data_IF_053219975646
#
_entry.id   IF_053219975646
#
_cell.length_a   1.000
_cell.length_b   1.000
_cell.length_c   1.000
_cell.angle_alpha   90.00
_cell.angle_beta   90.00
_cell.angle_gamma   90.00
#
_symmetry.space_group_name_H-M   'P 1'
#
loop_
_entity.id
_entity.type
_entity.pdbx_description
1 polymer ?
#
# COMPACT_ATOMS: atom_id res chain seq x y z
N UNK A 1 -25.66 42.39 17.00
CA UNK A 1 -26.39 40.42 17.41
C UNK A 1 -25.92 39.61 16.42
N UNK A 2 -25.28 38.34 17.78
CA UNK A 2 -24.41 37.22 16.58
C UNK A 2 -24.94 36.52 15.66
N UNK A 3 -24.53 36.55 14.37
CA UNK A 3 -24.25 35.09 13.83
C UNK A 3 -25.15 34.07 14.07
N UNK A 4 -26.27 33.99 14.01
CA UNK A 4 -26.69 32.33 14.09
C UNK A 4 -26.15 31.46 13.23
N UNK A 5 -24.84 30.67 13.68
CA UNK A 5 -24.45 29.60 12.83
C UNK A 5 -25.36 28.23 13.30
N UNK A 6 -25.69 27.95 10.99
CA UNK A 6 -26.48 26.88 10.35
C UNK A 6 -25.63 25.67 11.48
N UNK A 7 -26.32 25.07 12.34
CA UNK A 7 -26.53 23.92 12.43
C UNK A 7 -26.52 22.95 11.52
N UNK A 8 -25.51 22.28 10.43
CA UNK A 8 -25.72 21.25 9.82
C UNK A 8 -26.28 20.04 10.79
N UNK A 9 -27.86 19.56 10.15
CA UNK A 9 -28.58 18.67 10.27
C UNK A 9 -28.39 17.42 10.64
N UNK A 10 -27.81 17.25 12.48
CA UNK A 10 -27.00 15.73 12.80
C UNK A 10 -28.03 14.70 12.00
N UNK A 11 -28.94 14.61 11.80
CA UNK A 11 -29.76 13.97 11.08
C UNK A 11 -29.86 13.34 9.63
N UNK A 12 -29.57 14.21 8.91
CA UNK A 12 -27.79 13.97 7.60
C UNK A 12 -27.20 13.06 7.43
N UNK A 13 -26.20 13.13 8.56
CA UNK A 13 -25.24 12.05 8.89
C UNK A 13 -25.70 10.66 9.38
N UNK A 14 -27.02 10.93 9.75
CA UNK A 14 -27.85 10.09 10.73
C UNK A 14 -27.91 8.82 9.83
N UNK A 15 -28.60 9.64 8.55
CA UNK A 15 -29.41 8.66 7.38
C UNK A 15 -28.80 8.48 7.11
N UNK A 16 -27.14 8.95 6.24
CA UNK A 16 -26.13 8.53 5.86
C UNK A 16 -25.94 7.03 6.11
N UNK A 17 -25.16 6.99 7.27
CA UNK A 17 -24.69 6.11 8.02
C UNK A 17 -25.69 4.85 8.20
N UNK A 18 -26.95 5.42 8.48
CA UNK A 18 -27.97 3.94 7.83
C UNK A 18 -27.71 3.57 6.40
N UNK A 19 -27.72 4.43 5.48
CA UNK A 19 -28.05 3.79 4.25
C UNK A 19 -26.34 2.94 3.86
N UNK A 20 -25.73 3.46 4.73
CA UNK A 20 -24.33 2.69 4.30
C UNK A 20 -23.78 1.82 4.91
N UNK A 21 -24.80 1.20 6.29
CA UNK A 21 -24.72 0.20 7.22
C UNK A 21 -25.54 -0.98 6.30
N UNK A 22 -26.50 -0.36 5.58
CA UNK A 22 -27.16 -1.09 5.14
C UNK A 22 -27.20 -1.99 3.58
N UNK A 23 -26.24 -0.44 3.09
CA UNK A 23 -24.93 -1.32 1.72
C UNK A 23 -24.39 -2.11 2.40
N UNK A 24 -23.40 -2.02 3.16
CA UNK A 24 -22.65 -2.97 4.05
C UNK A 24 -22.99 -4.53 4.61
N UNK A 25 -24.47 -4.02 4.83
CA UNK A 25 -24.70 -5.72 4.96
C UNK A 25 -25.36 -5.65 3.44
N UNK A 26 -26.16 -5.93 2.87
CA UNK A 26 -26.03 -5.91 1.27
C UNK A 26 -25.14 -7.02 0.66
N UNK A 27 -23.69 -6.15 0.50
CA UNK A 27 -22.14 -6.37 0.27
C UNK A 27 -21.75 -7.78 1.29
N UNK A 28 -21.98 -7.94 2.61
CA UNK A 28 -22.12 -9.05 3.15
C UNK A 28 -22.61 -10.72 3.12
N UNK A 29 -24.31 -10.30 2.67
CA UNK A 29 -24.53 -10.87 1.93
C UNK A 29 -24.72 -11.29 0.74
N UNK A 30 -24.02 -10.84 0.15
CA UNK A 30 -23.73 -11.16 -1.67
C UNK A 30 -22.66 -11.96 -1.40
N UNK A 31 -21.18 -11.43 -0.95
CA UNK A 31 -20.17 -12.01 -0.43
C UNK A 31 -20.76 -13.66 0.18
N UNK A 32 -21.58 -14.05 1.07
CA UNK A 32 -21.76 -15.20 1.67
C UNK A 32 -22.32 -16.19 0.75
N UNK A 33 -23.38 -15.23 -0.70
CA UNK A 33 -23.85 -15.74 -1.38
C UNK A 33 -23.22 -16.69 -2.83
N UNK A 34 -21.91 -15.91 -2.69
CA UNK A 34 -21.03 -15.55 -3.75
C UNK A 34 -19.79 -16.99 -3.18
N UNK A 35 -19.49 -17.20 -1.96
CA UNK A 35 -18.80 -18.24 -1.29
C UNK A 35 -19.12 -19.64 -1.41
N UNK A 36 -20.95 -19.61 -0.99
CA UNK A 36 -21.50 -21.17 -1.44
C UNK A 36 -21.85 -21.31 -2.54
N UNK A 37 -21.28 -20.21 -3.64
CA UNK A 37 -21.92 -20.90 -5.20
C UNK A 37 -20.02 -21.26 -5.46
N UNK A 38 -19.04 -20.95 -4.78
CA UNK A 38 -18.01 -21.16 -5.27
C UNK A 38 -17.27 -20.27 -6.57
N UNK A 39 -17.72 -19.02 -6.57
CA UNK A 39 -17.44 -18.85 -7.52
C UNK A 39 -16.19 -17.70 -7.50
N UNK A 40 -14.73 -17.83 -7.82
CA UNK A 40 -13.81 -17.35 -7.39
C UNK A 40 -13.79 -15.49 -7.62
N UNK A 41 -14.03 -15.48 -9.23
CA UNK A 41 -14.27 -13.95 -9.67
C UNK A 41 -15.20 -13.01 -8.96
N UNK A 42 -16.26 -13.52 -8.32
CA UNK A 42 -16.87 -12.42 -7.64
C UNK A 42 -16.52 -12.55 -6.55
N UNK A 43 -16.20 -13.70 -5.78
CA UNK A 43 -15.43 -13.77 -4.34
C UNK A 43 -14.53 -12.45 -4.74
N UNK A 44 -13.84 -12.34 -5.03
CA UNK A 44 -12.56 -11.10 -5.45
C UNK A 44 -13.26 -9.45 -5.80
N UNK A 45 -14.03 -9.58 -6.46
CA UNK A 45 -14.69 -8.66 -6.93
C UNK A 45 -15.46 -8.15 -5.22
N UNK A 46 -16.23 -8.90 -4.67
CA UNK A 46 -16.87 -8.72 -3.60
C UNK A 46 -16.00 -7.95 -2.33
N UNK A 47 -15.16 -8.78 -2.43
CA UNK A 47 -14.41 -8.42 -1.65
C UNK A 47 -13.90 -7.13 -1.62
N UNK A 48 -13.41 -6.72 -2.41
CA UNK A 48 -12.57 -5.32 -3.33
C UNK A 48 -13.75 -4.49 -2.88
N UNK A 49 -14.68 -4.56 -3.14
CA UNK A 49 -15.65 -3.75 -2.82
C UNK A 49 -16.41 -3.00 -1.38
N UNK A 50 -16.21 -4.41 -0.58
CA UNK A 50 -16.18 -4.81 0.89
C UNK A 50 -15.17 -3.41 1.43
N UNK A 51 -13.75 -4.22 0.91
CA UNK A 51 -12.76 -3.20 1.91
C UNK A 51 -12.60 -2.02 1.20
N UNK A 52 -12.97 -1.66 0.06
CA UNK A 52 -13.09 -0.04 -1.07
C UNK A 52 -13.86 0.60 0.22
N UNK A 53 -15.34 -0.15 0.48
CA UNK A 53 -16.48 0.43 1.57
C UNK A 53 -15.79 0.96 2.88
N UNK A 54 -15.47 -0.23 3.54
CA UNK A 54 -14.80 -0.07 5.23
C UNK A 54 -13.83 0.83 5.03
N UNK A 55 -12.42 1.16 4.46
CA UNK A 55 -11.53 2.11 3.94
C UNK A 55 -12.52 3.57 3.60
N UNK A 56 -13.51 3.70 2.99
CA UNK A 56 -14.03 4.77 3.26
C UNK A 56 -14.66 5.47 4.57
N UNK A 57 -15.37 4.46 5.05
CA UNK A 57 -15.61 4.49 6.14
C UNK A 57 -14.91 4.89 7.24
N UNK A 58 -13.68 4.39 7.21
CA UNK A 58 -12.69 4.92 8.15
C UNK A 58 -12.90 3.19 9.49
N UNK A 59 -13.14 2.44 9.14
CA UNK A 59 -12.96 1.51 9.82
C UNK A 59 -12.38 0.37 10.00
N UNK A 60 -11.03 0.34 10.07
CA UNK A 60 -9.92 0.00 9.97
C UNK A 60 -9.66 -1.58 10.58
N UNK A 61 -10.52 -1.54 12.14
CA UNK A 61 -10.45 -2.44 12.37
C UNK A 61 -11.23 -3.78 11.73
N UNK A 62 -12.66 -2.92 11.72
CA UNK A 62 -13.44 -4.34 11.00
C UNK A 62 -12.65 -4.73 9.81
N UNK A 63 -12.18 -3.54 8.66
CA UNK A 63 -11.67 -4.51 7.60
C UNK A 63 -10.40 -5.36 7.54
N UNK A 64 -9.75 -5.35 8.72
CA UNK A 64 -8.57 -6.19 9.36
C UNK A 64 -9.41 -7.37 9.81
N UNK A 65 -10.33 -7.76 10.42
CA UNK A 65 -10.89 -8.62 11.01
C UNK A 65 -11.46 -9.64 9.83
N UNK A 66 -12.45 -8.66 8.74
CA UNK A 66 -13.01 -9.35 7.82
C UNK A 66 -11.21 -10.13 6.70
N UNK A 67 -10.61 -9.42 6.38
CA UNK A 67 -9.26 -10.00 5.97
C UNK A 67 -8.91 -11.14 6.80
N UNK A 68 -8.48 -11.53 8.13
CA UNK A 68 -7.98 -12.35 8.72
C UNK A 68 -9.27 -13.56 8.72
N UNK A 69 -10.52 -13.27 8.40
CA UNK A 69 -11.55 -14.09 8.24
C UNK A 69 -11.56 -14.98 6.96
N UNK A 70 -11.43 -14.23 6.07
CA UNK A 70 -11.63 -14.72 4.32
C UNK A 70 -10.46 -15.31 3.85
N UNK A 71 -10.70 -16.60 3.76
CA UNK A 71 -9.38 -17.64 2.84
C UNK A 71 -9.56 -17.20 1.38
N UNK A 72 -9.19 -15.94 1.16
CA UNK A 72 -8.69 -16.23 -0.41
C UNK A 72 -7.49 -17.53 -0.62
N UNK A 73 -8.52 -18.53 -1.34
CA UNK A 73 -7.59 -19.36 -2.19
C UNK A 73 -6.56 -18.58 -3.62
N UNK A 74 -5.77 -18.01 -3.13
CA UNK A 74 -4.12 -17.47 -3.91
C UNK A 74 -3.85 -18.91 -4.41
N UNK A 75 -3.70 -18.89 -6.15
CA UNK A 75 -3.79 -17.82 -6.64
C UNK A 75 -4.63 -16.45 -7.35
N UNK A 76 -4.89 -15.44 -7.08
CA UNK A 76 -5.52 -14.44 -7.91
C UNK A 76 -6.14 -15.12 -9.41
N UNK A 77 -7.23 -14.82 -9.64
CA UNK A 77 -7.77 -15.14 -11.06
C UNK A 77 -7.44 -14.08 -11.99
N UNK A 78 -7.70 -12.78 -11.89
CA UNK A 78 -7.73 -11.25 -12.54
C UNK A 78 -6.35 -10.82 -11.66
N UNK A 79 -5.59 -10.36 -12.33
CA UNK A 79 -4.62 -10.00 -11.74
C UNK A 79 -5.09 -7.87 -11.50
N UNK A 80 -5.56 -7.76 -12.24
CA UNK A 80 -6.52 -6.22 -12.21
C UNK A 80 -7.10 -6.29 -10.80
N UNK A 81 -7.77 -7.16 -10.06
CA UNK A 81 -8.56 -7.65 -8.84
C UNK A 81 -7.77 -7.55 -7.54
N UNK A 82 -6.43 -8.67 -8.02
CA UNK A 82 -5.52 -8.87 -7.01
C UNK A 82 -4.85 -7.73 -6.45
N UNK A 83 -4.20 -6.55 -7.98
CA UNK A 83 -3.69 -5.34 -7.58
C UNK A 83 -4.47 -4.42 -6.78
N UNK A 84 -5.76 -4.23 -6.80
CA UNK A 84 -7.14 -3.88 -5.92
C UNK A 84 -6.85 -4.28 -4.37
N UNK A 85 -6.94 -5.56 -4.22
CA UNK A 85 -6.73 -6.27 -3.09
C UNK A 85 -5.92 -5.64 -2.22
N UNK A 86 -4.45 -6.20 -2.69
CA UNK A 86 -3.16 -5.59 -2.23
C UNK A 86 -3.17 -4.40 -1.71
N UNK A 87 -3.64 -3.29 -2.56
CA UNK A 87 -3.69 -2.08 -2.12
C UNK A 87 -4.23 -1.36 -0.89
N UNK A 88 -5.92 -2.32 -0.86
CA UNK A 88 -6.90 -1.81 0.40
C UNK A 88 -6.30 -2.63 1.33
N UNK A 89 -5.14 -3.54 1.49
CA UNK A 89 -4.93 -4.64 2.65
C UNK A 89 -3.37 -3.73 3.02
N UNK A 90 -2.64 -3.31 2.01
CA UNK A 90 -1.41 -2.66 2.53
C UNK A 90 -2.29 -1.23 3.16
N UNK A 91 -2.98 -0.39 2.74
CA UNK A 91 -3.34 0.62 3.17
C UNK A 91 -4.04 0.11 5.12
N UNK A 92 -4.92 -0.72 5.34
CA UNK A 92 -5.81 -1.09 6.14
C UNK A 92 -4.28 -1.12 7.52
N UNK A 93 -3.48 -2.25 6.99
CA UNK A 93 -1.69 -2.27 7.80
C UNK A 93 -1.11 -1.67 8.07
N UNK A 94 -0.71 -0.30 6.82
CA UNK A 94 -0.16 0.60 7.27
C UNK A 94 -1.07 1.58 8.31
N UNK A 95 -2.30 1.85 8.19
CA UNK A 95 -2.88 2.27 10.05
C UNK A 95 -2.45 1.87 10.71
N UNK A 96 -2.95 0.24 10.72
CA UNK A 96 -3.01 -0.21 12.52
C UNK A 96 -1.04 -0.68 12.33
N UNK A 97 0.22 -0.08 11.83
CA UNK A 97 1.11 0.14 12.27
C UNK A 97 1.76 -1.10 11.64
N UNK A 98 1.57 -2.22 10.93
CA UNK A 98 2.50 -3.06 10.69
C UNK A 98 2.67 -3.05 8.80
N UNK A 99 3.50 -1.96 8.98
CA UNK A 99 4.45 -1.32 8.02
C UNK A 99 5.16 -2.39 7.00
N UNK A 100 6.29 -3.31 7.35
CA UNK A 100 6.88 -4.28 6.60
C UNK A 100 5.48 -5.20 5.64
N UNK A 101 4.46 -5.50 6.65
CA UNK A 101 3.82 -6.47 5.50
C UNK A 101 2.83 -5.58 4.10
N UNK A 102 2.54 -4.52 5.06
CA UNK A 102 2.26 -3.23 4.25
C UNK A 102 2.66 -3.00 2.52
N UNK A 103 4.22 -2.58 3.16
CA UNK A 103 5.00 -2.45 2.13
C UNK A 103 5.30 -3.82 1.00
N UNK A 104 5.50 -5.16 1.64
CA UNK A 104 5.35 -6.12 0.57
C UNK A 104 3.77 -6.07 -0.04
N UNK A 105 2.68 -6.32 0.50
CA UNK A 105 1.75 -5.98 -0.50
C UNK A 105 1.27 -4.91 -1.33
N UNK A 106 2.30 -3.59 -0.93
CA UNK A 106 1.75 -2.10 -1.74
C UNK A 106 2.87 -2.89 -3.21
N UNK A 107 4.17 -3.33 -2.67
CA UNK A 107 5.06 -3.89 -4.16
C UNK A 107 4.03 -5.01 -5.07
N UNK A 108 3.61 -5.50 -4.12
CA UNK A 108 3.15 -6.82 -5.07
C UNK A 108 1.82 -6.07 -5.99
N UNK A 109 0.75 -5.07 -5.17
CA UNK A 109 0.26 -4.18 -5.97
C UNK A 109 0.78 -3.61 -7.27
N UNK A 110 1.96 -3.12 -7.31
CA UNK A 110 2.43 -2.33 -8.29
C UNK A 110 2.85 -3.17 -9.26
N UNK A 111 3.44 -4.01 -8.63
CA UNK A 111 4.18 -5.12 -9.76
C UNK A 111 2.80 -5.50 -11.11
N UNK A 112 1.26 -6.15 -10.05
CA UNK A 112 0.56 -6.73 -10.68
C UNK A 112 -0.39 -5.34 -11.50
N UNK A 113 -0.25 -4.27 -11.02
CA UNK A 113 -0.93 -3.42 -11.89
C UNK A 113 -0.60 -3.02 -13.22
N UNK A 114 -1.47 -2.84 -14.60
CA UNK A 114 -1.14 -2.42 -15.37
C UNK A 114 -0.70 -1.46 -16.12
N UNK A 115 0.20 -0.72 -16.88
CA UNK A 115 0.65 0.00 -17.06
C UNK A 115 -0.02 0.92 -17.49
N UNK A 116 -1.37 0.92 -18.47
CA UNK A 116 -2.19 2.05 -18.71
C UNK A 116 -3.26 2.51 -17.44
N UNK A 117 -3.18 2.10 -16.41
CA UNK A 117 -3.67 2.74 -15.08
C UNK A 117 -2.94 3.68 -14.41
N UNK A 118 -2.72 4.81 -14.70
CA UNK A 118 -1.84 5.55 -14.28
C UNK A 118 -2.26 6.39 -12.86
N UNK A 119 -3.73 6.28 -13.03
CA UNK A 119 -4.36 7.29 -11.37
C UNK A 119 -4.24 6.14 -10.54
N UNK A 120 -4.22 4.69 -10.52
CA UNK A 120 -4.24 3.84 -9.53
C UNK A 120 -2.08 3.22 -9.44
N UNK A 121 -1.76 3.50 -10.22
CA UNK A 121 -0.21 3.62 -9.80
C UNK A 121 0.15 4.80 -9.06
N UNK A 122 0.07 5.97 -9.34
CA UNK A 122 0.15 6.78 -8.56
C UNK A 122 -0.39 7.09 -6.92
N UNK A 123 -1.19 6.93 -7.32
CA UNK A 123 -2.31 6.70 -5.49
C UNK A 123 -1.61 5.17 -4.66
N UNK A 124 -0.96 4.16 -5.67
CA UNK A 124 -0.40 3.35 -4.82
C UNK A 124 1.38 3.69 -5.01
N UNK A 125 1.86 4.23 -5.61
CA UNK A 125 3.37 4.24 -5.36
C UNK A 125 3.54 5.83 -4.28
N UNK A 126 2.47 6.69 -3.83
CA UNK A 126 2.70 7.55 -3.16
C UNK A 126 2.20 7.25 -1.85
N UNK A 127 1.56 5.89 -1.35
CA UNK A 127 0.64 5.34 -0.29
C UNK A 127 2.56 4.31 0.38
N UNK A 128 3.29 4.14 -0.96
CA UNK A 128 4.47 3.49 -0.69
C UNK A 128 5.59 4.20 -0.62
N UNK A 129 5.49 5.41 -0.91
CA UNK A 129 6.73 5.79 -0.34
C UNK A 129 6.53 6.69 1.28
N UNK A 130 4.88 6.62 1.13
CA UNK A 130 5.18 7.01 2.74
C UNK A 130 5.21 6.01 3.60
N UNK A 131 4.90 4.98 3.28
CA UNK A 131 5.37 3.50 4.02
C UNK A 131 6.87 3.35 4.46
N UNK A 132 7.80 3.34 3.39
CA UNK A 132 8.69 3.03 3.41
C UNK A 132 9.62 4.36 4.23
N UNK A 133 9.00 5.59 4.09
CA UNK A 133 9.65 6.57 5.14
C UNK A 133 9.34 6.05 5.87
N UNK A 134 7.90 5.54 6.93
CA UNK A 134 8.02 5.16 7.63
C UNK A 134 8.78 4.06 8.51
N UNK A 135 9.15 3.08 7.90
CA UNK A 135 10.17 2.02 7.70
C UNK A 135 11.66 2.60 8.09
N UNK A 136 11.91 3.83 7.68
CA UNK A 136 13.20 4.81 8.39
C UNK A 136 13.99 4.19 7.04
N UNK A 137 13.35 3.31 5.72
CA UNK A 137 14.09 3.33 4.31
C UNK A 137 14.13 4.69 3.57
N UNK A 138 15.02 4.82 2.97
CA UNK A 138 14.90 6.53 2.15
C UNK A 138 14.17 5.72 0.75
N UNK A 139 13.74 6.18 -0.15
CA UNK A 139 13.32 5.32 -1.64
C UNK A 139 14.38 6.04 -1.93
N UNK A 140 14.90 5.38 -3.82
CA UNK A 140 15.93 6.01 -4.43
C UNK A 140 15.01 6.97 -5.03
N UNK A 141 15.71 8.10 -5.84
CA UNK A 141 15.82 9.09 -6.36
C UNK A 141 15.05 8.69 -8.09
N UNK A 142 14.93 7.43 -8.76
CA UNK A 142 14.89 6.88 -9.66
C UNK A 142 13.04 6.98 -9.49
N UNK A 143 12.43 6.47 -8.44
CA UNK A 143 10.86 6.49 -8.20
C UNK A 143 10.57 7.22 -8.66
N UNK A 144 10.87 8.57 -7.85
CA UNK A 144 10.18 10.03 -8.07
C UNK A 144 10.37 10.62 -9.86
N UNK A 145 11.29 10.05 -10.12
CA UNK A 145 11.31 10.64 -11.71
C UNK A 145 11.01 9.91 -12.98
N UNK A 146 9.82 9.36 -12.66
CA UNK A 146 9.05 8.68 -13.73
C UNK A 146 8.29 9.57 -14.51
N UNK A 147 8.35 9.51 -15.72
CA UNK A 147 7.79 11.02 -16.44
C UNK A 147 6.55 11.22 -16.27
N UNK A 148 5.76 10.60 -16.13
CA UNK A 148 4.13 10.80 -16.10
C UNK A 148 3.64 10.96 -14.53
N UNK A 149 4.14 10.79 -13.61
CA UNK A 149 3.78 11.06 -12.16
C UNK A 149 4.53 12.21 -11.62
N UNK A 150 5.60 12.95 -12.24
CA UNK A 150 6.29 14.03 -11.61
C UNK A 150 5.52 14.81 -10.71
N UNK A 151 4.85 15.13 -11.10
CA UNK A 151 3.65 16.49 -10.83
C UNK A 151 2.59 16.53 -9.63
N UNK A 152 2.41 15.14 -9.59
CA UNK A 152 1.69 14.44 -8.38
C UNK A 152 2.44 14.13 -7.16
N UNK A 153 3.74 13.87 -7.44
CA UNK A 153 5.06 13.36 -6.36
C UNK A 153 5.88 14.55 -5.70
N UNK A 154 5.67 15.62 -6.72
CA UNK A 154 6.52 16.91 -5.78
C UNK A 154 6.63 16.81 -4.52
N UNK A 155 5.31 16.90 -3.92
CA UNK A 155 5.15 16.83 -2.56
C UNK A 155 5.88 15.78 -1.35
N UNK A 156 5.84 14.80 -1.92
CA UNK A 156 5.85 13.72 -1.45
C UNK A 156 7.74 13.72 -1.69
N UNK A 157 8.26 13.82 -2.91
CA UNK A 157 10.07 14.19 -2.72
C UNK A 157 10.33 15.24 -2.00
N UNK A 158 9.80 16.71 -1.59
CA UNK A 158 10.34 17.45 -0.74
C UNK A 158 10.24 16.51 0.54
N UNK A 159 9.11 16.17 0.98
CA UNK A 159 8.91 15.57 1.90
C UNK A 159 9.95 14.21 2.14
N UNK A 160 10.65 13.39 1.53
CA UNK A 160 12.05 12.48 1.06
C UNK A 160 12.96 13.44 1.28
N UNK A 161 13.24 14.47 0.95
CA UNK A 161 14.30 15.38 1.14
C UNK A 161 14.16 15.56 2.49
N UNK A 162 13.28 16.23 3.27
CA UNK A 162 13.60 16.69 4.70
C UNK A 162 13.58 15.28 5.86
N UNK A 163 13.34 13.87 5.16
CA UNK A 163 13.39 12.76 6.34
C UNK A 163 14.80 12.20 6.06
N UNK A 164 15.23 12.47 4.92
CA UNK A 164 16.49 12.42 4.50
C UNK A 164 18.26 13.23 5.04
N UNK A 165 17.40 14.72 5.33
CA UNK A 165 18.55 15.55 5.85
C UNK A 165 18.54 15.07 7.46
N UNK A 166 16.92 15.16 7.74
CA UNK A 166 17.35 14.97 9.17
C UNK A 166 16.71 16.80 9.62
N UNK A 167 16.29 17.16 8.82
CA UNK A 167 15.70 18.49 9.34
C UNK A 167 14.30 18.95 9.64
N UNK A 168 13.59 18.83 11.00
CA UNK A 168 12.75 19.02 11.74
C UNK A 168 11.65 20.00 11.39
N UNK A 169 12.03 21.49 11.22
CA UNK A 169 11.46 22.38 10.95
C UNK A 169 11.27 22.62 9.33
N UNK A 170 12.19 22.42 8.82
CA UNK A 170 11.57 22.36 7.42
C UNK A 170 10.34 21.31 6.77
N UNK A 171 11.01 20.30 7.88
CA UNK A 171 9.24 19.09 7.41
C UNK A 171 7.96 20.07 7.85
N UNK A 172 8.26 20.12 9.29
CA UNK A 172 6.88 21.09 9.79
C UNK A 172 6.33 22.59 8.62
N UNK A 173 6.82 22.93 7.80
CA UNK A 173 6.85 23.86 6.97
C UNK A 173 6.14 23.26 5.38
N UNK A 174 7.01 21.94 5.28
CA UNK A 174 6.73 21.62 3.60
C UNK A 174 5.15 20.65 4.52
N UNK A 175 4.70 20.34 5.39
CA UNK A 175 4.11 19.84 5.97
C UNK A 175 2.41 21.04 6.12
N UNK A 176 2.78 22.12 6.12
CA UNK A 176 1.60 23.33 5.81
C UNK A 176 1.19 23.87 4.66
N UNK A 177 2.21 23.71 3.72
CA UNK A 177 1.89 23.93 2.34
C UNK A 177 1.43 23.15 1.75
N UNK A 178 1.75 21.71 1.58
CA UNK A 178 1.18 20.66 0.66
C UNK A 178 0.00 20.25 2.19
N UNK A 179 -0.65 20.59 2.68
CA UNK A 179 -1.94 19.71 3.88
C UNK A 179 -2.94 19.48 2.98
N UNK A 180 -3.57 20.29 2.10
CA UNK A 180 -4.65 19.88 1.29
C UNK A 180 -4.74 18.48 0.46
N UNK A 181 -3.02 18.49 -0.19
CA UNK A 181 -3.04 17.32 -1.10
C UNK A 181 -3.09 15.95 -0.17
N UNK A 182 -2.37 16.42 0.81
CA UNK A 182 -1.56 14.96 1.71
C UNK A 182 -3.64 14.71 2.10
N UNK A 183 -4.39 15.08 2.40
CA UNK A 183 -5.80 14.94 2.84
C UNK A 183 -6.71 14.14 1.90
N UNK A 184 -6.71 15.17 0.67
CA UNK A 184 -7.23 14.80 -0.53
C UNK A 184 -6.55 13.16 -1.05
N UNK A 185 -5.43 12.73 -0.34
CA UNK A 185 -4.97 11.49 -0.28
C UNK A 185 -4.88 10.36 0.50
N UNK A 186 -5.49 10.70 1.36
CA UNK A 186 -5.70 10.34 2.88
C UNK A 186 -4.37 9.53 3.61
N UNK A 187 -3.47 10.50 3.11
CA UNK A 187 -2.16 9.80 3.86
C UNK A 187 -1.73 10.77 5.05
N UNK A 188 -2.31 11.92 5.44
CA UNK A 188 -1.59 12.93 6.13
C UNK A 188 -1.79 12.35 7.49
N UNK A 189 -2.60 11.26 8.29
CA UNK A 189 -2.57 10.50 9.20
C UNK A 189 -1.07 10.30 9.52
N UNK A 190 -0.37 9.79 8.36
CA UNK A 190 0.59 8.48 8.22
C UNK A 190 2.24 9.54 8.31
N UNK A 191 1.83 10.49 7.74
CA UNK A 191 2.84 11.65 7.30
C UNK A 191 3.07 12.43 8.91
N UNK A 192 1.69 12.74 9.41
CA UNK A 192 2.79 13.29 10.84
C UNK A 192 3.32 11.96 11.48
N UNK A 193 3.02 10.88 11.91
CA UNK A 193 3.86 9.94 12.34
C UNK A 193 4.85 9.71 11.83
N UNK A 194 5.80 10.24 10.87
CA UNK A 194 6.99 10.47 10.04
C UNK A 194 8.03 11.08 10.63
N UNK A 195 7.51 11.98 11.44
CA UNK A 195 8.20 13.40 12.19
C UNK A 195 9.17 12.95 13.15
N UNK A 196 8.68 11.44 14.32
CA UNK A 196 9.46 10.43 14.50
C UNK A 196 10.41 10.12 13.72
N UNK A 197 10.10 9.75 13.09
CA UNK A 197 11.30 8.86 11.80
C UNK A 197 12.40 10.31 11.33
N UNK A 198 11.80 11.36 10.96
CA UNK A 198 12.78 12.30 10.84
C UNK A 198 14.15 12.74 11.99
N UNK A 199 13.48 13.07 13.32
CA UNK A 199 14.24 12.50 14.23
C UNK A 199 15.41 11.88 14.73
N UNK A 200 15.00 10.52 14.34
CA UNK A 200 15.65 8.83 14.52
C UNK A 200 16.51 9.28 12.92
N UNK A 201 16.31 9.58 11.86
CA UNK A 201 17.24 9.77 10.59
C UNK A 201 18.25 10.90 11.04
N UNK A 202 18.07 11.83 11.52
CA UNK A 202 18.74 13.04 12.39
C UNK A 202 19.72 12.83 13.01
N UNK A 203 19.33 12.04 14.11
CA UNK A 203 20.09 11.46 15.32
C UNK A 203 20.98 10.72 14.50
N UNK A 204 20.42 9.32 13.82
CA UNK A 204 21.55 8.68 12.66
C UNK A 204 22.82 9.32 12.31
N UNK A 205 22.33 10.21 11.24
CA UNK A 205 23.21 11.22 11.05
C UNK A 205 24.08 12.11 11.42
N UNK A 206 24.21 12.47 12.76
CA UNK A 206 24.80 13.10 13.41
C UNK A 206 26.04 11.89 14.51
N UNK A 207 25.17 10.48 15.04
CA UNK A 207 26.32 9.32 14.62
C UNK A 207 27.22 9.03 13.92
N UNK A 208 26.71 8.91 12.78
CA UNK A 208 27.79 9.01 11.44
C UNK A 208 28.59 9.30 11.62
N UNK A 209 28.40 10.76 11.66
CA UNK A 209 29.56 12.22 11.29
C UNK A 209 30.22 12.39 12.04
N UNK A 210 30.30 12.04 13.36
CA UNK A 210 30.78 12.67 14.88
C UNK A 210 31.36 11.50 15.75
N UNK A 211 32.47 11.35 16.06
CA UNK A 211 32.52 10.25 17.03
C UNK A 211 32.19 10.40 18.53
N UNK A 212 32.67 12.04 18.64
CA UNK A 212 31.94 12.56 19.90
C UNK A 212 31.63 13.57 20.14
N UNK A 213 30.02 13.78 20.49
CA UNK A 213 29.46 15.41 20.28
C UNK A 213 28.82 15.73 21.84
N UNK A 214 28.60 17.16 22.23
CA UNK A 214 27.98 17.34 23.22
C UNK A 214 26.64 17.42 22.87
N UNK A 215 25.74 17.55 24.06
CA UNK A 215 24.42 17.02 24.05
C UNK A 215 23.80 18.47 23.43
N UNK A 216 24.27 19.71 24.08
CA UNK A 216 24.36 20.91 23.39
C UNK A 216 24.09 21.16 21.83
N UNK A 217 25.20 20.53 21.09
CA UNK A 217 25.26 20.59 19.80
C UNK A 217 24.57 19.85 18.97
N UNK A 218 23.85 18.66 20.05
CA UNK A 218 23.11 18.08 19.50
C UNK A 218 21.76 18.59 19.12
N UNK A 219 21.48 19.60 20.25
CA UNK A 219 19.86 20.28 20.58
C UNK A 219 20.40 21.20 19.59
N UNK A 220 21.44 21.84 19.36
CA UNK A 220 21.47 23.37 18.13
C UNK A 220 21.24 22.49 16.45
N UNK A 221 21.94 21.32 16.53
CA UNK A 221 21.43 20.94 14.97
C UNK A 221 20.43 20.24 14.73
N UNK A 222 19.69 19.27 15.87
CA UNK A 222 18.17 19.21 15.16
C UNK A 222 16.70 20.25 15.48
N UNK A 223 17.68 21.48 16.36
CA UNK A 223 16.64 22.74 16.30
C UNK A 223 15.77 22.44 17.59
N UNK A 224 16.35 21.66 18.66
CA UNK A 224 15.44 21.68 19.43
C UNK A 224 15.62 22.95 20.54
N UNK A 225 14.48 23.01 21.12
CA UNK A 225 14.52 23.89 22.18
C UNK A 225 15.19 23.95 23.56
N UNK A 226 15.05 22.68 24.36
CA UNK A 226 15.57 21.78 25.77
C UNK A 226 16.70 20.94 25.42
N UNK A 227 17.74 20.92 26.12
CA UNK A 227 18.51 20.22 26.50
C UNK A 227 18.45 18.96 27.30
N UNK A 228 17.35 19.14 28.24
CA UNK A 228 16.75 17.79 28.87
C UNK A 228 15.88 16.89 27.99
N UNK A 229 15.06 17.77 27.10
CA UNK A 229 14.41 16.90 26.35
C UNK A 229 15.41 16.40 24.58
N UNK A 230 16.52 16.86 24.93
CA UNK A 230 17.53 16.19 23.51
C UNK A 230 17.92 14.75 24.65
N UNK A 231 18.30 14.65 25.86
CA UNK A 231 18.68 13.98 26.74
C UNK A 231 18.03 12.86 26.97
N UNK A 232 16.49 13.21 26.99
CA UNK A 232 15.68 11.82 27.28
C UNK A 232 15.25 11.32 25.66
N UNK A 233 15.63 11.84 24.60
CA UNK A 233 15.01 11.27 23.28
C UNK A 233 16.42 10.68 22.69
N UNK A 234 17.57 10.84 23.20
CA UNK A 234 18.76 10.10 22.94
C UNK A 234 18.60 8.91 23.47
N UNK A 235 18.10 9.04 25.02
CA UNK A 235 18.52 7.52 25.94
C UNK A 235 17.07 6.76 24.95
N UNK A 236 15.98 7.06 24.65
CA UNK A 236 14.94 6.51 24.47
C UNK A 236 15.52 5.93 22.81
N UNK A 237 16.42 6.82 22.21
CA UNK A 237 17.12 5.82 21.06
C UNK A 237 18.17 5.10 20.97
N UNK A 238 18.59 5.42 21.83
CA UNK A 238 19.71 4.32 22.50
C UNK A 238 18.82 2.85 22.80
N UNK A 239 17.81 3.31 23.72
CA UNK A 239 17.11 2.21 24.06
C UNK A 239 16.29 1.30 22.93
N UNK A 240 15.74 1.79 22.33
CA UNK A 240 15.16 1.61 21.14
C UNK A 240 16.07 0.57 19.91
N UNK A 241 17.75 0.73 20.60
CA UNK A 241 18.85 0.08 19.20
C UNK A 241 18.90 0.87 17.76
N UNK A 242 18.02 2.01 18.15
CA UNK A 242 18.33 2.97 16.65
C UNK A 242 19.76 3.08 16.52
N UNK A 243 20.75 3.54 17.61
CA UNK A 243 22.23 4.17 17.18
C UNK A 243 22.26 3.50 18.56
N UNK A 244 23.81 2.90 18.27
CA UNK A 244 24.66 2.58 18.77
C UNK A 244 25.50 3.70 19.75
N UNK A 245 24.88 3.75 21.02
CA UNK A 245 25.96 5.38 21.74
C UNK A 245 26.14 4.85 23.25
N UNK A 246 26.93 5.05 24.17
CA UNK A 246 27.06 5.48 24.93
C UNK A 246 26.87 7.17 25.81
N UNK A 247 25.90 7.44 26.34
CA UNK A 247 25.57 8.68 27.30
C UNK A 247 26.44 8.81 28.71
N UNK A 248 27.59 9.95 28.51
CA UNK A 248 28.75 10.49 29.52
C UNK A 248 27.82 11.49 30.26
N UNK A 249 26.45 11.50 31.23
CA UNK A 249 26.01 12.26 31.91
C UNK A 249 27.25 13.29 32.85
N UNK A 250 28.26 12.85 33.29
CA UNK A 250 29.45 13.95 33.73
C UNK A 250 29.58 14.96 33.01
N UNK A 251 30.26 14.04 31.69
CA UNK A 251 30.53 15.25 30.58
C UNK A 251 29.60 15.94 30.00
N UNK A 252 28.31 15.20 29.38
CA UNK A 252 27.44 16.10 28.76
C UNK A 252 27.68 15.47 27.36
N UNK A 253 28.33 14.26 27.18
CA UNK A 253 29.03 14.20 25.95
C UNK A 253 28.33 12.47 25.22
N UNK A 254 28.06 12.67 24.18
CA UNK A 254 27.57 11.20 23.17
C UNK A 254 28.78 10.63 23.21
N UNK A 255 28.84 9.86 22.84
CA UNK A 255 30.09 8.86 22.83
C UNK A 255 29.73 7.91 21.52
N UNK A 256 29.63 7.57 20.27
CA UNK A 256 29.47 6.97 20.12
C UNK A 256 30.38 5.41 19.73
N UNK A 257 29.52 4.36 19.75
CA UNK A 257 30.55 3.26 19.49
C UNK A 257 31.41 3.02 18.21
N UNK A 258 32.51 2.63 17.81
CA UNK A 258 32.99 2.19 16.32
C UNK A 258 32.13 0.90 15.73
N UNK A 259 32.11 1.10 14.53
CA UNK A 259 31.51 0.25 13.39
C UNK A 259 31.93 -1.26 13.86
N UNK A 260 31.60 -1.96 14.50
CA UNK A 260 31.94 -3.62 14.44
C UNK A 260 31.70 -3.94 12.54
N UNK A 261 32.73 -4.71 12.40
CA UNK A 261 32.91 -5.01 11.27
C UNK A 261 31.89 -6.01 10.88
N UNK A 262 30.79 -5.91 10.25
CA UNK A 262 29.51 -6.61 9.65
C UNK A 262 29.70 -7.77 9.16
N UNK A 263 31.39 -8.31 8.15
CA UNK A 263 31.44 -9.63 8.19
C UNK A 263 31.98 -10.62 9.33
N UNK A 264 32.22 -9.88 10.31
CA UNK A 264 32.12 -10.79 11.61
C UNK A 264 31.29 -11.80 12.34
N UNK A 265 30.38 -10.99 11.99
CA UNK A 265 28.62 -11.38 12.29
C UNK A 265 28.13 -12.50 11.06
N UNK A 266 27.01 -13.37 11.85
CA UNK A 266 25.97 -13.87 10.48
C UNK A 266 24.80 -12.99 9.55
N UNK A 267 25.32 -12.05 9.75
CA UNK A 267 23.78 -11.05 8.76
C UNK A 267 24.28 -11.15 7.36
N UNK A 268 25.34 -11.44 6.80
CA UNK A 268 25.90 -11.53 5.53
C UNK A 268 25.45 -13.04 5.26
N UNK A 269 25.23 -13.99 5.70
CA UNK A 269 24.53 -15.03 5.80
C UNK A 269 23.46 -15.32 5.51
N UNK A 270 22.54 -14.47 6.55
CA UNK A 270 21.08 -14.57 6.51
C UNK A 270 20.30 -13.36 5.28
N UNK A 271 21.64 -12.64 4.47
CA UNK A 271 21.10 -11.98 3.83
C UNK A 271 21.20 -13.02 2.55
N UNK A 272 22.22 -13.72 2.18
CA UNK A 272 22.42 -14.25 1.13
C UNK A 272 21.41 -15.80 1.52
N UNK A 273 20.78 -16.27 2.67
CA UNK A 273 19.88 -17.31 2.57
C UNK A 273 18.48 -16.73 1.93
N UNK A 274 18.22 -15.26 2.26
CA UNK A 274 17.06 -14.59 1.60
C UNK A 274 16.73 -14.29 0.73
N UNK A 275 18.16 -14.04 -0.31
CA UNK A 275 18.34 -13.95 -1.61
C UNK A 275 18.48 -15.37 -2.50
N UNK A 276 18.57 -16.55 -1.82
CA UNK A 276 18.83 -17.74 -2.47
C UNK A 276 17.07 -18.45 -2.40
N UNK A 277 16.54 -18.58 -1.19
CA UNK A 277 15.46 -19.03 -1.15
C UNK A 277 14.51 -18.32 -2.33
N UNK A 278 14.76 -16.55 -2.22
CA UNK A 278 14.03 -16.19 -3.69
C UNK A 278 13.98 -16.61 -5.33
N UNK A 279 15.69 -16.84 -5.05
CA UNK A 279 15.56 -17.83 -6.13
C UNK A 279 14.88 -18.88 -6.58
N UNK A 280 15.00 -19.74 -5.34
CA UNK A 280 14.41 -21.29 -5.65
C UNK A 280 13.22 -20.81 -5.81
N UNK A 281 12.46 -19.80 -5.04
CA UNK A 281 11.19 -20.02 -5.66
C UNK A 281 10.99 -19.49 -7.00
N UNK A 282 11.19 -18.61 -7.29
CA UNK A 282 11.31 -17.60 -8.86
C UNK A 282 11.77 -18.80 -9.88
N UNK A 283 12.49 -20.09 -9.81
CA UNK A 283 13.26 -20.99 -10.31
C UNK A 283 11.72 -22.02 -10.64
N UNK A 284 11.04 -22.01 -9.33
CA UNK A 284 10.68 -23.45 -9.30
C UNK A 284 8.83 -22.93 -9.71
N UNK A 285 8.81 -21.91 -9.83
CA UNK A 285 7.61 -20.63 -11.06
C UNK A 285 7.74 -20.80 -11.88
N UNK A 286 8.57 -20.89 -12.32
CA UNK A 286 9.23 -20.57 -13.73
C UNK A 286 8.98 -22.21 -14.70
N UNK A 287 9.09 -22.92 -13.69
CA UNK A 287 9.67 -24.35 -14.31
C UNK A 287 7.80 -25.00 -14.06
N UNK A 288 7.29 -24.42 -13.07
CA UNK A 288 5.71 -24.72 -12.60
C UNK A 288 5.22 -24.19 -14.20
N UNK A 289 5.23 -22.69 -14.35
CA UNK A 289 4.69 -22.33 -15.74
C UNK A 289 4.99 -22.89 -16.89
N UNK A 290 6.59 -23.29 -17.20
CA UNK A 290 6.95 -23.81 -18.47
C UNK A 290 5.97 -25.33 -18.67
N UNK A 291 5.62 -26.60 -17.67
CA UNK A 291 4.72 -27.11 -18.16
C UNK A 291 3.85 -27.16 -19.04
N UNK A 292 3.16 -25.39 -18.77
CA UNK A 292 1.47 -25.64 -19.80
C UNK A 292 1.86 -25.28 -20.96
N UNK A 293 3.03 -24.58 -21.45
CA UNK A 293 3.52 -24.41 -22.42
C UNK A 293 3.84 -25.37 -23.74
N UNK A 294 4.19 -26.70 -22.48
CA UNK A 294 4.64 -27.84 -23.39
C UNK A 294 3.53 -28.54 -22.97
N UNK A 295 2.04 -28.09 -23.67
CA UNK A 295 0.95 -29.00 -23.94
C UNK A 295 1.43 -29.42 -25.25
N UNK A 296 0.91 -31.00 -25.66
CA UNK A 296 0.73 -31.40 -26.48
C UNK A 296 0.03 -30.46 -27.69
N UNK A 297 0.80 -30.10 -28.94
CA UNK A 297 -0.09 -29.43 -30.19
C UNK A 297 -1.58 -30.26 -30.39
N UNK A 298 -1.63 -31.46 -30.54
CA UNK A 298 -2.91 -32.09 -30.63
C UNK A 298 -4.23 -31.91 -29.31
N UNK A 299 -3.91 -31.40 -28.10
CA UNK A 299 -4.44 -30.92 -27.36
C UNK A 299 -4.98 -29.63 -27.11
N UNK A 300 -4.30 -28.72 -28.01
CA UNK A 300 -4.14 -27.11 -28.26
C UNK A 300 -5.46 -27.37 -29.74
N UNK A 301 -5.48 -27.91 -30.59
CA UNK A 301 -5.83 -28.58 -31.83
C UNK A 301 -7.10 -28.83 -31.14
N UNK A 302 -7.72 -29.98 -30.65
CA UNK A 302 -9.10 -30.28 -30.12
C UNK A 302 -9.73 -28.77 -29.35
N UNK A 303 -8.81 -28.74 -28.72
CA UNK A 303 -9.67 -27.28 -27.70
C UNK A 303 -10.27 -26.07 -28.37
N UNK A 304 -9.31 -26.29 -30.13
CA UNK A 304 -9.29 -24.80 -30.56
C UNK A 304 -10.71 -25.80 -31.75
N UNK A 305 -10.55 -26.60 -32.23
CA UNK A 305 -12.24 -27.06 -32.86
C UNK A 305 -12.69 -26.71 -31.83
N UNK A 306 -12.91 -28.13 -30.58
CA UNK A 306 -14.03 -27.52 -29.82
C UNK A 306 -14.71 -26.22 -29.73
N UNK A 307 -13.66 -25.49 -29.56
CA UNK A 307 -14.00 -23.58 -29.36
C UNK A 307 -14.74 -22.86 -30.92
N UNK A 308 -14.24 -23.47 -31.88
CA UNK A 308 -14.79 -22.91 -32.93
C UNK A 308 -16.17 -23.77 -33.23
N UNK A 309 -16.64 -25.29 -33.27
CA UNK A 309 -17.41 -25.73 -33.02
C UNK A 309 -18.91 -24.99 -31.97
N UNK A 310 -18.52 -24.61 -31.10
CA UNK A 310 -18.98 -24.08 -29.91
C UNK A 310 -19.65 -22.63 -30.68
N UNK A 311 -18.80 -21.59 -31.39
CA UNK A 311 -18.97 -20.59 -31.98
C UNK A 311 -19.81 -20.50 -33.14
N UNK A 312 -19.64 -21.62 -33.98
CA UNK A 312 -20.50 -21.84 -35.25
C UNK A 312 -21.99 -22.23 -35.10
N UNK A 313 -22.09 -23.14 -33.64
CA UNK A 313 -23.31 -23.90 -32.91
C UNK A 313 -24.43 -22.43 -32.65
N UNK A 314 -23.47 -21.11 -31.71
CA UNK A 314 -23.94 -20.06 -31.38
C UNK A 314 -24.76 -19.22 -32.77
N UNK A 315 -23.69 -19.29 -33.92
CA UNK A 315 -24.27 -18.46 -34.91
C UNK A 315 -25.47 -19.29 -35.55
N UNK A 316 -25.26 -20.36 -35.45
CA UNK A 316 -26.16 -20.51 -35.73
C UNK A 316 -27.99 -20.49 -35.43
N UNK A 317 -27.68 -20.89 -33.93
CA UNK A 317 -28.51 -20.17 -33.31
C UNK A 317 -28.94 -18.97 -33.35
N UNK A 318 -28.55 -18.20 -33.65
CA UNK A 318 -28.62 -16.57 -34.09
C UNK A 318 -29.47 -16.50 -35.64
N UNK A 319 -28.54 -17.51 -36.56
CA UNK A 319 -29.57 -17.70 -37.82
C UNK A 319 -30.75 -17.63 -37.40
N UNK A 320 -31.39 -18.42 -36.82
CA UNK A 320 -32.21 -19.64 -36.78
C UNK A 320 -33.26 -18.72 -36.28
N UNK A 321 -32.67 -18.18 -34.57
CA UNK A 321 -33.69 -16.44 -34.44
C UNK A 321 -33.46 -15.07 -35.52
N UNK A 322 -33.15 -15.35 -36.05
CA UNK A 322 -33.14 -13.92 -37.06
C UNK A 322 -34.13 -14.65 -38.30
N UNK A 323 -33.92 -15.50 -38.63
CA UNK A 323 -34.72 -16.21 -39.58
C UNK A 323 -36.38 -16.40 -39.32
N UNK A 324 -37.02 -16.97 -37.90
CA UNK A 324 -37.57 -16.59 -37.22
C UNK A 324 -38.66 -15.41 -37.41
N UNK A 325 -38.10 -14.25 -37.45
CA UNK A 325 -38.67 -12.52 -37.42
C UNK A 325 -38.68 -12.11 -38.88
N UNK A 326 -38.48 -12.79 -39.64
CA UNK A 326 -38.88 -12.23 -41.20
C UNK A 326 -40.26 -12.86 -41.61
N UNK A 327 -40.70 -13.99 -40.89
CA UNK A 327 -42.03 -14.61 -41.14
C UNK A 327 -43.10 -13.97 -40.42
N UNK A 328 -42.69 -13.27 -40.12
CA UNK A 328 -44.17 -12.20 -39.35
C UNK A 328 -44.61 -11.49 -41.05
N UNK A 329 -45.71 -11.65 -41.40
CA UNK A 329 -46.66 -11.42 -42.25
C UNK A 329 -47.18 -10.58 -41.52
N UNK A 330 -46.71 -8.66 -41.61
CA UNK A 330 -47.88 -7.65 -41.05
C UNK A 330 -48.98 -7.47 -42.33
N UNK A 331 -49.73 -8.11 -42.87
CA UNK A 331 -50.27 -7.78 -44.30
C UNK A 331 -51.41 -8.30 -44.11
N UNK A 332 -52.31 -9.49 -42.67
CA UNK A 332 -53.40 -9.44 -42.20
C UNK A 332 -53.79 -7.93 -41.24
N UNK A 333 -54.74 -7.18 -41.53
CA UNK A 333 -54.81 -6.25 -39.95
C UNK A 333 -55.28 -4.88 -40.45
N UNK A 334 -56.38 -5.04 -41.74
CA UNK A 334 -57.24 -3.91 -42.05
C UNK A 334 -58.29 -4.14 -42.59
#
# INVERSE_FOLDING_TARGET
>A
MPLAAAKTPINATAATKRAEAEQLTRLMTLYRAVCVRHDELGMEIVLNDILAFLTSTHQHEQAEAFIATCNITLPHRANNQAARYFYYVGLTRALRLEYVDAHQCLQQALRKAPERAFGFRIAATKLSLVVQLLLGEIPPRSDFLAKDMRDSLAPYLQLASCVRFGQVDRFMTVLREHQVAFEHDRTHSLILRVHQHVIKTGLRRICQAYSRISISDVCSKLAMSNVADAEYILSKAIHDGVIDAVLDNEKGELISSDSIDVYSTSEPLHALQRRIHFLNLTHNDAKRAMRYDVTDPEIIEERRKEAKAERDELERAIQDESTGMDNVNFEDGL
#
